data_IF_555585100626
#
_entry.id   IF_555585100626
#
_cell.length_a   1.000
_cell.length_b   1.000
_cell.length_c   1.000
_cell.angle_alpha   90.00
_cell.angle_beta   90.00
_cell.angle_gamma   90.00
#
_symmetry.space_group_name_H-M   'P 1'
#
loop_
_entity.id
_entity.type
_entity.pdbx_description
1 polymer ?
#
# COMPACT_ATOMS: atom_id res chain seq x y z
N UNK A 1 17.30 -4.06 -18.08
CA UNK A 1 16.42 -3.68 -17.36
C UNK A 1 15.91 -5.26 -17.06
N UNK A 2 16.13 -4.99 -15.30
CA UNK A 2 16.10 -6.26 -14.42
C UNK A 2 14.66 -5.96 -14.01
N UNK A 3 13.55 -6.50 -14.92
CA UNK A 3 11.93 -6.40 -13.97
C UNK A 3 11.94 -7.52 -12.91
N UNK A 4 12.84 -6.97 -11.62
CA UNK A 4 12.99 -7.56 -10.73
C UNK A 4 11.43 -8.04 -9.74
N UNK A 5 11.51 -9.52 -9.98
CA UNK A 5 10.19 -9.84 -9.41
C UNK A 5 10.43 -10.27 -8.01
N UNK A 6 9.51 -8.46 -7.36
CA UNK A 6 9.62 -8.33 -5.70
C UNK A 6 8.91 -8.83 -5.10
N UNK A 7 8.81 -10.22 -4.74
CA UNK A 7 8.03 -10.72 -4.11
C UNK A 7 8.29 -9.03 -2.73
N UNK A 8 7.22 -8.74 -2.56
CA UNK A 8 6.95 -7.54 -1.24
C UNK A 8 7.17 -8.07 -0.13
N UNK A 9 8.52 -8.20 -0.01
CA UNK A 9 8.43 -8.83 1.49
C UNK A 9 7.93 -7.38 2.00
N UNK A 10 7.68 -7.33 3.67
CA UNK A 10 6.69 -6.77 4.46
C UNK A 10 7.69 -5.45 4.39
N UNK A 11 8.89 -5.37 4.90
CA UNK A 11 10.00 -4.29 4.74
C UNK A 11 10.28 -3.61 3.56
N UNK A 12 9.67 -4.00 2.53
CA UNK A 12 9.83 -3.08 1.46
C UNK A 12 8.03 -2.17 1.42
N UNK A 13 7.37 -2.84 1.63
CA UNK A 13 5.67 -2.37 1.48
C UNK A 13 5.87 -0.93 2.90
N UNK A 14 6.25 -1.34 4.00
CA UNK A 14 6.90 -0.67 5.32
C UNK A 14 7.38 0.62 4.78
N UNK A 15 8.72 0.36 4.23
CA UNK A 15 9.34 1.59 3.84
C UNK A 15 8.74 2.69 2.50
N UNK A 16 7.95 1.99 1.39
CA UNK A 16 7.33 2.87 0.77
C UNK A 16 6.14 3.34 1.38
N UNK A 17 5.59 2.39 2.17
CA UNK A 17 4.47 3.38 2.95
C UNK A 17 4.99 4.88 3.82
N UNK A 18 5.86 4.28 4.68
CA UNK A 18 6.47 5.22 5.17
C UNK A 18 6.92 6.63 4.38
N UNK A 19 7.17 6.23 3.14
CA UNK A 19 7.92 7.37 2.02
C UNK A 19 7.12 8.05 1.44
N UNK A 20 5.71 7.52 1.50
CA UNK A 20 4.52 8.11 0.60
C UNK A 20 3.67 8.89 1.14
N UNK A 21 3.97 9.03 2.96
CA UNK A 21 3.36 9.26 4.01
C UNK A 21 4.19 10.12 4.95
N UNK A 22 5.36 10.45 4.41
CA UNK A 22 6.80 11.54 4.54
C UNK A 22 6.13 11.42 5.89
N UNK A 23 6.99 10.32 6.47
CA UNK A 23 7.40 9.55 7.82
C UNK A 23 6.12 10.03 8.99
N UNK A 24 4.65 10.24 8.23
CA UNK A 24 3.69 10.77 9.13
C UNK A 24 3.24 9.57 9.53
N UNK A 25 3.23 9.08 11.03
CA UNK A 25 2.81 7.69 11.38
C UNK A 25 1.17 7.99 11.61
N UNK A 26 0.38 9.30 11.96
CA UNK A 26 -0.58 9.19 12.00
C UNK A 26 -1.59 9.10 10.86
N UNK A 27 -1.14 10.09 9.62
CA UNK A 27 -2.01 9.81 8.32
C UNK A 27 -1.52 8.61 7.98
N UNK A 28 -0.42 7.78 7.90
CA UNK A 28 -0.32 6.34 7.69
C UNK A 28 -1.17 5.63 8.40
N UNK A 29 -1.30 5.35 10.21
CA UNK A 29 -1.91 4.65 10.59
C UNK A 29 -4.26 4.83 10.65
N UNK A 30 -4.35 6.40 10.54
CA UNK A 30 -5.37 6.49 9.47
C UNK A 30 -6.01 5.80 8.19
N UNK A 31 -4.70 5.96 7.26
CA UNK A 31 -5.00 5.06 6.13
C UNK A 31 -5.25 3.69 6.44
N UNK A 32 -4.38 3.04 6.96
CA UNK A 32 -4.49 1.78 7.17
C UNK A 32 -5.74 1.39 7.91
N UNK A 33 -6.96 1.45 8.87
CA UNK A 33 -7.92 1.71 9.56
C UNK A 33 -9.29 2.29 8.34
N UNK A 34 -8.52 2.98 7.71
CA UNK A 34 -9.90 3.82 6.23
C UNK A 34 -9.82 2.42 5.47
N UNK A 35 -10.95 2.15 5.51
CA UNK A 35 -11.76 1.27 4.43
C UNK A 35 -11.48 2.16 3.02
N UNK A 36 -10.64 0.80 1.76
CA UNK A 36 -10.66 0.97 0.97
C UNK A 36 -11.92 0.98 -0.39
N UNK A 37 -12.62 1.49 -0.97
CA UNK A 37 -13.54 0.75 -1.87
C UNK A 37 -12.99 -0.04 -2.68
N UNK A 38 -11.76 0.33 -3.35
CA UNK A 38 -11.17 -0.78 -4.63
C UNK A 38 -10.33 -2.00 -3.66
N UNK A 39 -10.64 -2.10 -2.68
CA UNK A 39 -9.95 -3.34 -1.91
C UNK A 39 -11.14 -3.90 -1.45
N UNK A 40 -12.53 -3.92 -1.89
CA UNK A 40 -14.04 -4.13 -1.88
C UNK A 40 -14.44 -3.54 -0.35
N UNK A 41 -14.08 -2.34 0.08
CA UNK A 41 -14.09 -2.15 1.35
C UNK A 41 -13.44 -2.43 2.62
N UNK A 42 -12.33 -3.30 2.09
CA UNK A 42 -11.40 -4.01 3.12
C UNK A 42 -10.72 -2.55 3.97
N UNK A 43 -9.80 -2.72 4.64
CA UNK A 43 -9.23 -1.68 5.73
C UNK A 43 -7.41 -2.30 4.72
N UNK A 44 -6.48 -1.78 4.43
CA UNK A 44 -5.58 -1.71 4.63
C UNK A 44 -4.62 -2.46 5.16
N UNK A 45 -4.65 -2.31 7.28
CA UNK A 45 -3.82 -3.34 7.61
C UNK A 45 -4.25 -4.88 7.56
N UNK A 46 -5.34 -5.24 7.17
CA UNK A 46 -5.56 -6.14 7.00
C UNK A 46 -5.08 -7.10 5.95
N UNK A 47 -4.98 -6.61 5.06
CA UNK A 47 -3.87 -7.23 3.54
C UNK A 47 -2.58 -7.25 3.61
N UNK A 48 -1.61 -6.47 4.93
CA UNK A 48 -0.72 -6.05 4.90
C UNK A 48 0.18 -7.55 5.42
N UNK A 49 -0.82 -8.26 5.91
CA UNK A 49 -0.29 -9.82 6.35
C UNK A 49 -0.67 -10.84 5.50
N UNK A 50 -0.68 -10.57 4.12
CA UNK A 50 -1.59 -11.18 2.99
C UNK A 50 -0.32 -11.13 1.87
N UNK A 51 0.48 -11.73 1.33
CA UNK A 51 1.25 -11.70 0.18
C UNK A 51 0.51 -11.07 -1.03
N UNK A 52 -0.64 -11.34 -1.17
CA UNK A 52 -1.57 -11.03 -2.46
C UNK A 52 -1.96 -9.29 -2.13
N UNK A 53 -1.86 -9.59 -0.78
CA UNK A 53 -2.92 -7.92 0.13
C UNK A 53 -1.86 -6.71 0.11
N UNK A 54 -0.61 -7.44 0.00
CA UNK A 54 0.99 -6.44 -0.66
C UNK A 54 1.06 -6.02 -1.68
N UNK A 55 1.03 -6.67 -2.75
CA UNK A 55 1.01 -6.11 -4.03
C UNK A 55 -0.35 -5.43 -4.55
N UNK A 56 -1.40 -5.85 -4.02
CA UNK A 56 -2.39 -4.81 -4.13
C UNK A 56 -2.71 -3.00 -3.40
N UNK A 57 -2.39 -3.45 -2.52
CA UNK A 57 -1.23 -1.83 -1.07
C UNK A 57 -0.51 -1.28 -2.31
N UNK A 58 0.52 -1.69 -2.82
CA UNK A 58 1.30 -1.25 -3.68
C UNK A 58 0.60 -0.73 -5.04
N UNK A 59 -0.39 -1.19 -5.74
CA UNK A 59 -0.69 -0.18 -6.91
C UNK A 59 -2.07 0.57 -6.35
N UNK A 60 -2.59 0.21 -5.16
CA UNK A 60 -3.70 1.34 -4.33
C UNK A 60 -2.37 2.95 -4.23
N UNK A 61 -1.37 2.43 -3.86
CA UNK A 61 -0.49 3.85 -3.14
C UNK A 61 0.22 4.24 -5.10
N UNK A 62 -0.21 3.46 -5.74
CA UNK A 62 0.68 4.05 -6.85
C UNK A 62 -0.26 4.89 -7.70
N UNK A 63 -1.78 4.47 -7.40
CA UNK A 63 -3.22 5.10 -7.97
C UNK A 63 -3.03 6.62 -7.03
N UNK A 64 -2.89 6.50 -6.16
CA UNK A 64 -3.06 7.70 -5.63
C UNK A 64 -1.81 8.89 -5.66
N UNK A 65 -1.03 8.14 -6.02
CA UNK A 65 -0.19 9.09 -6.11
C UNK A 65 0.17 9.63 -7.64
N UNK A 66 0.08 8.97 -8.36
CA UNK A 66 -0.37 9.69 -10.06
C UNK A 66 -1.37 10.14 -10.67
N UNK A 67 -2.31 9.73 -9.62
CA UNK A 67 -3.83 10.23 -9.74
C UNK A 67 -4.87 9.81 -10.87
N UNK A 68 -3.97 8.51 -11.28
CA UNK A 68 -4.48 7.47 -12.67
C UNK A 68 -5.58 7.13 -11.87
N UNK A 69 -6.96 7.53 -12.29
CA UNK A 69 -8.26 6.95 -11.96
C UNK A 69 -8.26 6.63 -13.41
N UNK A 70 -8.39 4.79 -13.57
CA UNK A 70 -8.50 3.97 -14.28
C UNK A 70 -10.21 4.29 -14.87
#
# INVERSE_FOLDING_TARGET
MQINHICCSELQLEHELNMFFNNDKAQLDEWLDTPIPRLNGQCPRALLFIEEGRSELLTVLQEMRFGETA
#
